data_IF_594330168177
#
_entry.id   IF_594330168177
#
_cell.length_a   1.000
_cell.length_b   1.000
_cell.length_c   1.000
_cell.angle_alpha   90.00
_cell.angle_beta   90.00
_cell.angle_gamma   90.00
#
_symmetry.space_group_name_H-M   'P 1'
#
loop_
_entity.id
_entity.type
_entity.pdbx_description
1 polymer ?
#
# COMPACT_ATOMS: atom_id res chain seq x y z
N UNK A 1 -17.28 15.77 4.62
CA UNK A 1 -16.59 15.84 4.69
C UNK A 1 -15.81 16.30 4.97
N UNK A 2 -15.42 16.93 5.19
CA UNK A 2 -14.37 17.56 5.57
C UNK A 2 -14.20 17.82 4.83
N UNK A 3 -13.75 18.12 4.94
CA UNK A 3 -12.88 18.71 4.55
C UNK A 3 -12.01 19.18 4.63
N UNK A 4 -12.17 19.20 5.10
CA UNK A 4 -10.83 20.16 4.92
C UNK A 4 -9.84 19.33 4.42
N UNK A 5 -9.77 18.50 3.43
CA UNK A 5 -9.51 17.81 2.61
C UNK A 5 -7.80 18.76 2.21
N UNK A 6 -6.54 18.43 2.26
CA UNK A 6 -5.57 19.03 1.36
C UNK A 6 -5.66 19.03 0.51
N UNK A 7 -5.44 20.23 -0.41
CA UNK A 7 -5.28 20.23 -1.87
C UNK A 7 -3.57 19.18 -2.37
N UNK A 8 -3.90 19.00 -3.53
CA UNK A 8 -2.81 18.24 -4.18
C UNK A 8 -1.76 18.90 -4.03
N UNK A 9 -1.12 20.05 -4.12
CA UNK A 9 -0.11 20.39 -4.07
C UNK A 9 0.29 20.24 -2.17
N UNK A 10 -0.72 20.56 -1.58
CA UNK A 10 -0.33 20.36 -0.12
C UNK A 10 -0.21 18.57 0.09
N UNK A 11 -0.54 17.95 -0.16
CA UNK A 11 -0.44 16.33 -0.03
C UNK A 11 1.09 15.99 -0.79
N UNK A 12 1.17 16.67 -1.41
CA UNK A 12 2.69 16.19 -2.42
C UNK A 12 3.68 16.93 -1.35
N UNK A 13 3.59 17.77 -0.94
CA UNK A 13 4.62 18.63 -0.51
C UNK A 13 4.84 18.20 1.01
N UNK A 14 3.68 17.97 1.21
CA UNK A 14 3.82 17.17 3.11
C UNK A 14 4.13 15.73 3.51
N UNK A 15 3.73 15.10 2.19
CA UNK A 15 3.98 13.65 2.82
C UNK A 15 5.32 13.25 3.39
N UNK A 16 5.38 12.19 3.84
CA UNK A 16 6.62 11.40 4.47
C UNK A 16 6.43 10.37 4.47
N UNK A 17 7.39 9.70 4.06
CA UNK A 17 7.78 8.53 4.40
C UNK A 17 7.73 7.84 6.10
N UNK A 18 6.89 7.38 6.14
CA UNK A 18 6.55 7.32 8.17
C UNK A 18 7.34 5.53 8.16
N UNK A 19 8.05 5.70 8.92
CA UNK A 19 8.70 3.95 9.65
C UNK A 19 8.83 3.60 10.62
N UNK A 20 7.80 4.49 11.34
CA UNK A 20 7.13 4.44 12.62
C UNK A 20 5.83 4.40 12.49
N UNK A 21 5.39 3.38 13.38
CA UNK A 21 3.90 3.10 13.43
C UNK A 21 2.90 2.80 14.99
N UNK A 22 2.42 3.33 14.93
CA UNK A 22 1.63 3.20 16.39
C UNK A 22 0.49 1.56 15.79
N UNK A 23 0.48 1.45 17.05
CA UNK A 23 -0.35 0.18 17.32
C UNK A 23 -1.59 -0.11 16.82
N UNK A 24 -2.33 1.36 16.66
CA UNK A 24 -3.73 1.17 16.02
C UNK A 24 -3.96 0.32 15.15
N UNK A 25 -4.99 -0.25 15.29
CA UNK A 25 -5.76 -1.27 14.09
C UNK A 25 -6.16 -0.21 13.07
N UNK A 26 -5.82 -0.74 11.90
CA UNK A 26 -6.36 -0.35 10.67
C UNK A 26 -7.30 -0.90 10.02
N UNK A 27 -8.75 -0.34 10.11
CA UNK A 27 -10.24 -1.46 10.06
C UNK A 27 -9.70 -1.82 8.08
N UNK A 28 -10.83 -2.67 7.79
CA UNK A 28 -11.12 -3.38 6.69
C UNK A 28 -11.80 -1.97 5.47
N UNK A 29 -12.49 -1.25 6.50
CA UNK A 29 -13.21 -0.44 5.31
C UNK A 29 -12.22 0.70 5.01
N UNK A 30 -11.17 1.09 5.74
CA UNK A 30 -10.33 2.25 5.60
C UNK A 30 -9.17 1.20 4.69
N UNK A 31 -8.74 0.56 4.58
CA UNK A 31 -8.15 -0.84 3.56
C UNK A 31 -9.09 -0.63 2.83
N UNK A 32 -10.46 -0.89 2.23
CA UNK A 32 -10.65 -0.54 1.13
C UNK A 32 -10.55 0.31 0.28
N UNK A 33 -11.02 1.91 1.29
CA UNK A 33 -10.81 3.16 0.81
C UNK A 33 -9.04 3.00 -0.25
N UNK A 34 -8.21 2.62 0.56
CA UNK A 34 -7.03 2.74 0.21
C UNK A 34 -6.11 1.90 -1.05
N UNK A 35 -7.01 0.77 -0.76
CA UNK A 35 -6.79 0.00 -2.02
C UNK A 35 -7.90 0.93 -3.48
N UNK A 36 -9.29 1.40 -2.74
CA UNK A 36 -9.81 1.84 -4.23
C UNK A 36 -9.02 3.12 -4.43
N UNK A 37 -7.95 3.66 -3.86
CA UNK A 37 -7.66 5.06 -4.27
C UNK A 37 -6.24 4.19 -5.48
N UNK A 38 -5.51 3.31 -5.08
CA UNK A 38 -4.84 2.65 -5.48
C UNK A 38 -4.92 2.38 -6.93
N UNK A 39 -6.18 2.35 -7.30
CA UNK A 39 -6.79 1.54 -8.48
C UNK A 39 -6.08 2.74 -9.50
N UNK A 40 -6.78 3.88 -8.69
CA UNK A 40 -6.92 4.99 -10.03
C UNK A 40 -5.39 5.36 -10.60
N UNK A 41 -4.63 4.52 -9.94
CA UNK A 41 -3.12 4.97 -10.41
C UNK A 41 -2.83 4.66 -11.93
N UNK A 42 -2.21 4.97 -12.85
CA UNK A 42 -2.27 4.75 -14.35
C UNK A 42 -0.95 3.76 -14.28
N UNK A 43 -1.74 2.81 -15.35
CA UNK A 43 -0.21 1.95 -15.80
C UNK A 43 -0.22 1.62 -17.34
N UNK A 44 0.67 1.18 -17.73
CA UNK A 44 1.33 1.11 -18.95
C UNK A 44 0.21 0.69 -19.84
N UNK A 45 -0.98 1.09 -21.23
CA UNK A 45 -2.00 0.54 -21.62
C UNK A 45 -3.12 0.41 -20.97
N UNK A 46 -3.28 1.16 -19.84
CA UNK A 46 -4.40 0.95 -18.73
C UNK A 46 -4.83 -0.84 -18.14
N UNK A 47 -3.96 -1.61 -18.37
CA UNK A 47 -3.69 -2.70 -17.96
C UNK A 47 -4.18 -2.81 -16.65
N UNK A 48 -3.51 -2.57 -15.91
CA UNK A 48 -4.35 -2.13 -14.20
C UNK A 48 -3.90 -3.60 -13.94
N UNK A 49 -2.60 -4.28 -13.86
CA UNK A 49 -1.57 -5.49 -13.77
C UNK A 49 -1.95 -5.83 -12.01
N UNK A 50 -1.95 -4.88 -11.03
CA UNK A 50 -1.93 -5.03 -9.83
C UNK A 50 -3.20 -6.20 -9.24
N UNK A 51 -2.54 -6.66 -8.31
CA UNK A 51 -2.70 -7.54 -7.46
C UNK A 51 -2.64 -7.06 -5.65
N UNK A 52 -3.37 -6.86 -4.91
CA UNK A 52 -3.19 -6.72 -3.55
C UNK A 52 -3.37 -7.91 -2.47
N UNK A 53 -2.30 -7.77 -1.73
CA UNK A 53 -2.35 -8.73 -0.36
C UNK A 53 -2.03 -7.90 0.86
N UNK A 54 -3.65 -7.86 1.53
CA UNK A 54 -3.25 -7.80 2.75
C UNK A 54 -2.68 -8.32 3.55
N UNK A 55 -1.70 -8.13 4.75
CA UNK A 55 -1.34 -9.08 5.96
C UNK A 55 -1.23 -8.57 7.10
N UNK A 56 -1.69 -8.66 7.88
CA UNK A 56 -2.06 -8.48 9.10
C UNK A 56 -1.56 -9.61 10.16
N UNK A 57 -1.23 -10.51 9.76
CA UNK A 57 -0.53 -11.87 10.62
C UNK A 57 1.10 -11.62 11.20
N UNK A 58 1.35 -11.76 12.09
CA UNK A 58 2.66 -10.70 12.96
C UNK A 58 3.86 -12.05 12.21
N UNK A 59 3.69 -13.12 11.96
CA UNK A 59 4.77 -14.23 11.65
C UNK A 59 4.80 -13.84 9.87
N UNK A 60 3.91 -13.50 9.24
CA UNK A 60 4.29 -12.98 7.89
C UNK A 60 4.77 -12.06 7.86
N UNK A 61 3.97 -11.19 8.62
CA UNK A 61 4.95 -9.22 8.57
C UNK A 61 6.78 -9.70 9.16
N UNK A 62 6.89 -10.57 9.84
CA UNK A 62 8.12 -10.65 10.38
C UNK A 62 8.86 -11.46 8.90
N UNK A 63 8.58 -12.36 8.03
CA UNK A 63 9.13 -13.09 7.45
C UNK A 63 9.06 -11.89 6.12
N UNK A 64 8.61 -11.14 6.01
CA UNK A 64 8.19 -10.11 4.86
C UNK A 64 9.25 -9.42 5.13
N UNK A 65 9.39 -8.47 6.72
CA UNK A 65 10.76 -7.58 7.01
C UNK A 65 11.65 -8.35 6.79
N UNK A 66 12.32 -9.35 6.76
CA UNK A 66 13.78 -10.35 6.87
C UNK A 66 13.67 -10.12 5.09
N UNK A 67 12.70 -10.81 4.34
CA UNK A 67 12.55 -10.60 2.81
C UNK A 67 13.38 -9.23 2.39
N UNK A 68 12.63 -8.50 3.00
CA UNK A 68 12.97 -6.84 2.59
C UNK A 68 14.00 -6.39 3.02
N UNK A 69 15.23 -6.65 3.33
CA UNK A 69 16.55 -6.52 3.69
C UNK A 69 16.28 -6.05 5.55
N UNK A 70 15.79 -6.79 5.88
CA UNK A 70 15.30 -6.30 7.63
C UNK A 70 14.54 -5.09 7.86
N UNK A 71 13.88 -4.56 7.47
CA UNK A 71 13.20 -3.51 7.59
C UNK A 71 12.32 -3.59 8.64
N UNK A 72 12.42 -3.51 9.88
CA UNK A 72 11.84 -3.51 10.75
C UNK A 72 10.29 -2.84 11.23
N UNK A 73 10.14 -1.85 10.08
CA UNK A 73 9.31 -0.65 10.21
C UNK A 73 7.69 -2.14 9.37
N UNK A 74 8.22 -3.22 8.75
CA UNK A 74 7.33 -3.78 7.84
C UNK A 74 7.16 -4.79 9.29
N UNK A 75 7.32 -5.11 9.83
CA UNK A 75 6.88 -6.46 11.15
C UNK A 75 6.45 -5.66 12.06
N UNK A 76 6.47 -4.43 12.13
CA UNK A 76 6.10 -3.23 13.42
C UNK A 76 4.58 -2.50 12.57
N UNK A 77 4.09 -2.59 11.33
CA UNK A 77 2.88 -1.64 11.13
C UNK A 77 1.90 -3.05 11.62
N UNK A 78 0.85 -2.03 11.77
CA UNK A 78 -0.88 -3.25 12.11
C UNK A 78 -1.28 -3.80 11.02
N UNK A 79 -0.65 -3.23 9.57
CA UNK A 79 -1.07 -3.87 8.15
C UNK A 79 0.13 -3.69 7.53
N UNK A 80 0.29 -4.51 6.54
CA UNK A 80 0.95 -4.63 5.48
C UNK A 80 0.24 -4.72 4.09
N UNK A 81 0.41 -3.92 3.11
CA UNK A 81 -0.19 -4.02 2.03
C UNK A 81 1.23 -4.56 1.11
N UNK A 82 0.83 -5.80 0.58
CA UNK A 82 1.58 -5.97 -0.56
C UNK A 82 1.19 -6.13 -2.01
N UNK A 83 1.54 -4.79 -2.88
CA UNK A 83 1.43 -4.46 -4.06
C UNK A 83 1.86 -5.99 -5.59
N UNK A 84 1.62 -6.17 -5.94
CA UNK A 84 2.25 -7.16 -6.66
C UNK A 84 2.00 -7.12 -8.14
N UNK A 85 2.43 -6.85 -9.34
CA UNK A 85 2.14 -6.75 -10.54
C UNK A 85 2.18 -7.92 -11.09
N UNK A 86 0.93 -8.39 -12.09
CA UNK A 86 0.94 -9.84 -12.70
C UNK A 86 1.09 -9.46 -14.73
N UNK A 87 2.81 -9.80 -14.17
CA UNK A 87 3.33 -9.95 -15.43
C UNK A 87 3.41 -10.57 -17.01
N UNK A 88 2.25 -11.39 -16.56
CA UNK A 88 1.21 -11.79 -17.88
C UNK A 88 0.41 -10.92 -18.33
N UNK A 89 0.04 -10.28 -17.53
CA UNK A 89 -1.31 -8.95 -17.47
C UNK A 89 -0.67 -8.18 -18.42
N UNK A 90 0.30 -7.45 -18.17
CA UNK A 90 1.32 -6.84 -18.64
C UNK A 90 2.12 -7.18 -19.83
N UNK A 91 2.48 -8.31 -19.70
CA UNK A 91 3.48 -8.39 -21.38
C UNK A 91 1.93 -8.26 -22.18
N UNK A 92 0.44 -8.64 -22.11
CA UNK A 92 -0.09 -8.37 -22.94
C UNK A 92 -0.40 -7.29 -23.57
N UNK A 93 -0.40 -6.46 -22.58
CA UNK A 93 -0.86 -4.95 -23.07
C UNK A 93 0.38 -4.59 -23.66
N UNK A 94 1.47 -5.10 -24.01
CA UNK A 94 2.59 -4.48 -25.08
C UNK A 94 2.48 -5.18 -26.34
#
# INVERSE_FOLDING_TARGET
MEKSALDVFEAIKGRRSVRAFTKKTVSDEEITKLIDAATWAPSAGNIQPWEFIIVRDAKIKSKLSTAALNQTSIKEAPVVIVVCADQMQSSRGY
#
